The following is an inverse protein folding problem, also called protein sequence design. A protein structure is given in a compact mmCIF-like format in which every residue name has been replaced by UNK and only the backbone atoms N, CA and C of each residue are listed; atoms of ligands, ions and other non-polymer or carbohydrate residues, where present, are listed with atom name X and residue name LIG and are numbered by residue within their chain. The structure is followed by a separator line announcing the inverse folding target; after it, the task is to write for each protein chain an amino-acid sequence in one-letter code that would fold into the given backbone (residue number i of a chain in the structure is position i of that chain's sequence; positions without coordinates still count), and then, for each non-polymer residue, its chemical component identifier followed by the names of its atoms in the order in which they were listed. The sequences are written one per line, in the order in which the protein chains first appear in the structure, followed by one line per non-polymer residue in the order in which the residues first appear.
data_IF_087496788872
#
_entry.id   IF_087496788872
#
_cell.length_a   1.000
_cell.length_b   1.000
_cell.length_c   1.000
_cell.angle_alpha   90.00
_cell.angle_beta   90.00
_cell.angle_gamma   90.00
#
_symmetry.space_group_name_H-M   'P 1'
#
loop_
_entity.id
_entity.type
_entity.pdbx_description
1 polymer ?
#
# COMPACT_ATOMS: atom_id res chain seq x y z
N UNK A 1 -19.43 -4.15 -13.52
CA UNK A 1 -19.72 -5.65 -13.03
C UNK A 1 -19.19 -5.64 -11.43
N UNK A 2 -19.27 -6.87 -11.19
CA UNK A 2 -19.42 -7.31 -9.62
C UNK A 2 -19.50 -8.57 -9.95
N UNK A 3 -18.24 -9.62 -9.14
CA UNK A 3 -18.51 -10.66 -8.69
C UNK A 3 -19.08 -11.48 -7.46
N UNK A 4 -20.11 -12.27 -7.61
CA UNK A 4 -20.48 -12.77 -6.62
C UNK A 4 -20.52 -13.91 -5.62
N UNK A 5 -20.69 -14.70 -6.23
CA UNK A 5 -19.98 -16.57 -6.01
C UNK A 5 -19.01 -16.94 -6.79
N UNK A 6 -17.88 -17.52 -6.12
CA UNK A 6 -17.00 -18.64 -7.14
C UNK A 6 -17.60 -20.02 -6.18
N UNK A 7 -17.91 -20.67 -7.18
CA UNK A 7 -18.20 -22.42 -6.83
C UNK A 7 -17.01 -22.85 -7.43
N UNK A 8 -16.10 -23.40 -6.35
CA UNK A 8 -15.09 -24.11 -6.67
C UNK A 8 -15.41 -25.45 -6.91
N UNK A 9 -16.70 -26.14 -6.84
CA UNK A 9 -16.95 -27.50 -6.79
C UNK A 9 -17.76 -27.56 -8.45
N UNK A 10 -18.36 -27.12 -8.88
CA UNK A 10 -19.24 -27.07 -10.76
C UNK A 10 -17.84 -26.31 -10.87
N UNK A 11 -17.03 -25.86 -10.66
CA UNK A 11 -16.14 -24.94 -11.38
C UNK A 11 -16.76 -23.40 -11.98
N UNK A 12 -17.75 -22.78 -11.31
CA UNK A 12 -18.40 -21.47 -11.86
C UNK A 12 -18.08 -20.46 -11.22
N UNK A 13 -17.98 -19.64 -12.05
CA UNK A 13 -18.41 -17.93 -11.02
C UNK A 13 -19.58 -17.47 -11.42
N UNK A 14 -20.11 -16.59 -10.67
CA UNK A 14 -21.69 -15.83 -11.07
C UNK A 14 -20.74 -14.33 -10.49
N UNK A 15 -21.49 -13.74 -11.66
CA UNK A 15 -21.59 -12.40 -11.43
C UNK A 15 -23.05 -10.99 -11.80
N UNK A 16 -22.81 -9.90 -11.77
CA UNK A 16 -23.39 -9.09 -11.91
C UNK A 16 -23.29 -8.04 -13.28
N UNK A 17 -23.60 -8.35 -14.35
CA UNK A 17 -23.40 -6.76 -15.45
C UNK A 17 -24.47 -6.36 -15.64
N UNK A 18 -24.84 -5.27 -15.93
CA UNK A 18 -25.78 -4.32 -16.42
C UNK A 18 -27.12 -4.76 -15.32
N UNK A 19 -27.00 -5.13 -14.32
CA UNK A 19 -28.04 -5.90 -13.51
C UNK A 19 -28.59 -7.08 -13.99
N UNK A 20 -28.19 -7.91 -15.16
CA UNK A 20 -28.33 -9.36 -14.82
C UNK A 20 -27.19 -10.11 -14.80
N UNK A 21 -27.96 -11.04 -13.84
CA UNK A 21 -27.00 -12.05 -13.33
C UNK A 21 -26.54 -13.30 -14.70
N UNK A 22 -25.15 -13.28 -14.25
CA UNK A 22 -24.59 -14.03 -15.50
C UNK A 22 -23.74 -15.56 -14.54
N UNK A 23 -23.22 -16.13 -15.25
CA UNK A 23 -22.33 -17.43 -15.17
C UNK A 23 -21.07 -17.92 -16.15
N UNK A 24 -20.19 -18.17 -15.77
CA UNK A 24 -18.77 -18.38 -16.18
C UNK A 24 -17.88 -19.44 -15.98
N UNK A 25 -18.16 -20.37 -16.79
CA UNK A 25 -17.58 -21.85 -16.21
C UNK A 25 -15.72 -21.03 -16.23
N UNK A 26 -14.71 -22.27 -15.72
CA UNK A 26 -13.32 -21.89 -15.72
C UNK A 26 -12.86 -23.54 -15.49
N UNK A 27 -11.65 -23.64 -15.95
CA UNK A 27 -10.56 -24.17 -15.31
C UNK A 27 -9.79 -23.96 -14.40
N UNK A 28 -9.45 -23.12 -14.23
CA UNK A 28 -8.53 -22.20 -13.02
C UNK A 28 -9.31 -21.02 -12.70
N UNK A 29 -8.71 -20.17 -12.13
CA UNK A 29 -9.10 -18.86 -11.09
C UNK A 29 -8.30 -18.31 -10.41
N UNK A 30 -7.88 -16.94 -10.89
CA UNK A 30 -7.13 -16.50 -10.24
C UNK A 30 -7.33 -15.04 -9.43
N UNK A 31 -7.36 -15.01 -8.06
CA UNK A 31 -7.51 -14.14 -8.28
C UNK A 31 -6.43 -13.03 -7.50
N UNK A 32 -6.50 -11.89 -8.10
CA UNK A 32 -5.75 -10.68 -8.33
C UNK A 32 -6.70 -9.53 -7.23
N UNK A 33 -6.61 -9.98 -6.08
CA UNK A 33 -7.34 -9.32 -4.74
C UNK A 33 -6.27 -8.91 -3.48
N UNK A 34 -7.02 -9.15 -2.61
CA UNK A 34 -6.81 -8.65 -1.30
C UNK A 34 -6.62 -10.24 -0.65
N UNK A 35 -5.74 -10.86 0.48
CA UNK A 35 -6.03 -11.76 0.55
C UNK A 35 -7.57 -11.96 1.10
N UNK A 36 -8.34 -11.75 1.85
CA UNK A 36 -9.80 -11.59 2.41
C UNK A 36 -10.79 -11.75 1.34
N UNK A 37 -10.41 -11.26 -0.18
CA UNK A 37 -11.55 -11.11 -0.85
C UNK A 37 -12.22 -12.64 -1.29
N UNK A 38 -10.92 -13.52 -1.49
CA UNK A 38 -11.32 -14.59 -2.03
C UNK A 38 -12.22 -15.47 -0.78
N UNK A 39 -11.86 -15.37 0.35
CA UNK A 39 -13.03 -16.37 1.22
C UNK A 39 -14.24 -15.89 1.59
N UNK A 40 -14.58 -14.37 1.32
CA UNK A 40 -15.88 -13.91 0.71
C UNK A 40 -16.66 -14.50 0.02
N UNK A 41 -16.28 -14.72 -1.66
CA UNK A 41 -16.42 -14.99 -2.83
C UNK A 41 -16.51 -16.60 -2.33
N UNK A 42 -15.62 -17.28 -2.46
CA UNK A 42 -15.37 -19.00 -2.89
C UNK A 42 -17.33 -19.43 -1.46
N UNK A 43 -18.04 -19.90 -2.45
CA UNK A 43 -18.96 -20.61 -1.54
C UNK A 43 -18.31 -22.09 -0.99
N UNK A 44 -19.45 -21.80 0.35
CA UNK A 44 -18.95 -22.46 1.49
C UNK A 44 -17.57 -22.59 2.03
N UNK A 45 -16.90 -21.50 1.83
CA UNK A 45 -15.62 -21.43 2.58
C UNK A 45 -15.94 -20.79 4.06
N UNK A 46 -15.05 -21.78 4.93
CA UNK A 46 -14.65 -21.58 6.21
C UNK A 46 -13.62 -20.35 6.20
N UNK A 47 -14.71 -19.00 6.94
CA UNK A 47 -13.97 -17.89 7.09
C UNK A 47 -13.37 -17.40 8.41
N UNK A 48 -13.86 -18.83 9.04
CA UNK A 48 -12.48 -18.53 10.79
C UNK A 48 -11.36 -19.46 9.89
N UNK A 49 -11.03 -19.80 9.04
CA UNK A 49 -9.82 -20.00 8.79
C UNK A 49 -8.85 -18.62 7.80
N UNK A 50 -9.61 -17.46 7.57
CA UNK A 50 -8.79 -16.40 7.42
C UNK A 50 -8.80 -15.65 8.85
N UNK A 51 -7.52 -15.86 9.22
CA UNK A 51 -6.59 -15.36 10.85
C UNK A 51 -5.96 -14.34 10.35
N UNK A 52 -5.70 -13.22 9.70
CA UNK A 52 -4.79 -12.03 8.97
C UNK A 52 -4.93 -11.09 9.52
N UNK A 53 -3.40 -10.76 10.37
CA UNK A 53 -3.06 -8.82 10.65
C UNK A 53 -3.28 -8.19 9.08
N UNK A 54 -4.37 -7.18 8.84
CA UNK A 54 -4.20 -6.40 8.20
C UNK A 54 -3.92 -5.36 8.17
N UNK A 55 -3.77 -4.55 9.45
CA UNK A 55 -3.56 -3.31 9.55
C UNK A 55 -2.46 -2.43 9.39
N UNK A 56 -2.34 -1.66 8.05
CA UNK A 56 -1.76 -0.56 7.20
C UNK A 56 -1.15 0.46 7.83
N UNK A 57 0.05 0.82 7.90
CA UNK A 57 0.33 2.43 8.53
C UNK A 57 1.14 3.26 7.72
N UNK A 58 1.11 2.93 6.40
CA UNK A 58 1.58 3.46 4.69
C UNK A 58 1.00 4.89 4.75
N UNK A 59 1.54 5.79 4.42
CA UNK A 59 1.13 7.24 3.79
C UNK A 59 1.80 7.56 2.89
N UNK A 60 1.25 8.53 2.46
CA UNK A 60 1.89 9.31 1.02
C UNK A 60 1.17 10.88 0.88
N UNK A 61 2.30 11.65 1.00
CA UNK A 61 2.18 12.97 1.27
C UNK A 61 2.36 13.39 -0.88
N UNK A 62 1.66 13.44 -1.39
CA UNK A 62 2.24 14.35 -2.62
C UNK A 62 2.08 15.75 -2.55
N UNK A 63 3.04 16.32 -3.18
CA UNK A 63 3.74 17.95 -3.16
C UNK A 63 3.48 18.79 -4.03
N UNK A 64 3.25 19.90 -4.13
CA UNK A 64 3.21 19.97 -5.68
C UNK A 64 4.18 21.81 -5.63
N UNK A 65 4.99 21.61 -6.47
CA UNK A 65 5.81 22.78 -6.50
C UNK A 65 5.61 24.07 -7.74
N UNK A 66 5.52 25.22 -7.59
CA UNK A 66 4.99 26.15 -8.81
C UNK A 66 6.39 26.03 -9.70
N UNK A 67 7.62 25.75 -9.24
CA UNK A 67 8.94 25.65 -10.21
C UNK A 67 9.31 24.13 -9.75
N UNK A 68 10.45 23.68 -11.09
CA UNK A 68 11.57 22.31 -10.38
C UNK A 68 12.28 22.24 -9.16
N UNK A 69 11.89 21.80 -8.34
CA UNK A 69 12.59 21.55 -7.06
C UNK A 69 14.54 21.27 -7.03
N UNK A 70 14.63 22.30 -6.36
CA UNK A 70 16.10 22.41 -6.33
C UNK A 70 16.66 21.94 -5.03
N UNK A 71 17.39 21.10 -4.95
CA UNK A 71 18.36 20.58 -3.67
C UNK A 71 19.04 20.64 -3.34
N UNK A 72 19.40 21.11 -1.85
CA UNK A 72 20.61 21.13 -1.31
C UNK A 72 21.83 20.75 -1.80
N UNK A 73 21.76 19.57 -1.58
CA UNK A 73 22.69 19.02 -2.21
C UNK A 73 23.17 18.54 -3.43
N UNK A 74 22.62 19.84 -4.14
CA UNK A 74 23.67 20.52 -5.31
C UNK A 74 24.34 19.15 -6.54
N UNK A 75 24.56 18.50 -5.77
CA UNK A 75 24.58 17.01 -7.00
C UNK A 75 24.34 16.88 -8.02
N UNK A 76 24.20 17.19 -9.32
CA UNK A 76 23.45 16.98 -10.95
C UNK A 76 22.22 15.88 -10.69
N UNK A 77 21.52 15.10 -9.36
CA UNK A 77 20.65 14.47 -9.45
C UNK A 77 19.57 14.54 -8.91
N UNK A 78 18.72 15.75 -9.53
CA UNK A 78 17.45 16.27 -8.93
C UNK A 78 16.55 15.44 -9.12
N UNK A 79 16.33 14.39 -10.10
CA UNK A 79 15.52 13.32 -10.19
C UNK A 79 15.85 12.24 -9.70
N UNK A 80 16.95 11.92 -8.35
CA UNK A 80 17.06 10.89 -7.98
C UNK A 80 16.08 10.77 -7.17
N UNK A 81 15.87 9.32 -6.32
CA UNK A 81 14.98 8.84 -5.15
C UNK A 81 15.72 9.03 -3.96
N UNK A 82 14.87 9.95 -2.89
CA UNK A 82 15.94 9.89 -1.99
C UNK A 82 15.06 9.41 -0.70
N UNK A 83 16.31 9.05 0.35
CA UNK A 83 15.10 8.86 1.79
C UNK A 83 15.73 9.69 2.73
N UNK A 84 15.26 10.18 3.65
CA UNK A 84 15.38 11.25 5.02
C UNK A 84 14.85 9.75 6.30
N UNK A 85 16.44 9.32 6.89
CA UNK A 85 16.03 8.82 7.70
C UNK A 85 15.98 9.61 9.53
N UNK A 86 14.55 9.34 9.86
CA UNK A 86 14.40 10.76 10.86
C UNK A 86 15.13 9.88 12.25
N UNK A 87 15.94 9.03 12.12
CA UNK A 87 16.75 8.03 13.60
C UNK A 87 17.69 7.26 13.17
N UNK A 88 18.81 7.09 13.68
CA UNK A 88 19.38 6.71 13.59
C UNK A 88 19.69 4.93 14.60
N UNK A 89 18.50 4.73 15.24
CA UNK A 89 18.31 3.93 16.38
C UNK A 89 17.29 3.05 15.68
N UNK A 90 17.72 1.86 15.77
CA UNK A 90 16.41 0.42 15.55
C UNK A 90 15.56 0.36 16.76
N UNK A 91 15.38 0.32 17.73
CA UNK A 91 14.69 0.80 18.59
C UNK A 91 13.84 2.23 18.70
N UNK A 92 14.30 2.99 18.33
CA UNK A 92 13.25 4.39 18.23
C UNK A 92 12.22 3.79 16.74
N UNK A 93 12.98 3.28 15.66
CA UNK A 93 12.17 2.74 14.74
C UNK A 93 11.03 1.17 14.65
N UNK A 94 11.23 0.74 15.68
CA UNK A 94 10.23 -0.36 16.37
C UNK A 94 9.52 -0.11 17.23
N UNK A 95 9.67 1.15 18.04
CA UNK A 95 8.84 1.97 18.87
C UNK A 95 7.70 2.65 18.32
N UNK A 96 7.98 3.38 17.14
CA UNK A 96 7.61 4.13 16.39
C UNK A 96 6.23 3.15 15.48
N UNK A 97 6.94 1.81 15.16
CA UNK A 97 5.84 0.95 14.31
C UNK A 97 5.32 0.25 15.14
N UNK A 98 5.23 -0.29 16.71
CA UNK A 98 4.37 -0.74 17.09
C UNK A 98 3.36 0.47 18.16
N UNK A 99 3.80 1.67 18.10
CA UNK A 99 2.92 1.98 18.78
C UNK A 99 1.97 3.12 17.90
N UNK A 100 2.31 2.88 16.33
CA UNK A 100 1.15 3.19 15.41
C UNK A 100 0.25 2.15 15.06
N UNK A 101 0.63 0.82 15.03
CA UNK A 101 -0.12 -0.35 15.03
C UNK A 101 -1.42 -0.42 16.25
N UNK A 102 -1.06 0.42 17.52
CA UNK A 102 -1.43 0.29 18.51
C UNK A 102 -2.24 1.65 18.80
N UNK A 103 -2.55 2.37 17.76
CA UNK A 103 -2.73 3.84 17.83
C UNK A 103 -2.44 4.20 18.91
N UNK A 104 -1.46 4.52 19.41
CA UNK A 104 -0.85 5.49 20.68
C UNK A 104 0.46 6.06 20.10
N UNK A 105 0.36 7.07 21.45
CA UNK A 105 1.83 8.16 21.10
C UNK A 105 1.96 9.00 19.67
N UNK A 106 2.80 9.80 19.75
CA UNK A 106 2.93 10.93 18.70
C UNK A 106 3.23 10.12 17.14
N UNK A 107 3.15 10.60 16.23
CA UNK A 107 3.24 10.84 15.07
C UNK A 107 4.83 10.52 14.87
N UNK A 108 5.82 9.37 14.50
CA UNK A 108 7.32 9.57 14.31
C UNK A 108 7.57 8.29 12.85
N UNK A 109 7.90 9.28 11.76
CA UNK A 109 8.17 8.64 10.53
C UNK A 109 8.79 7.48 10.48
N UNK A 110 9.56 7.43 11.01
CA UNK A 110 11.46 6.78 10.96
C UNK A 110 12.14 7.08 9.91
N UNK A 111 11.61 7.18 8.45
CA UNK A 111 12.11 7.38 7.59
C UNK A 111 10.89 7.86 6.72
N UNK A 112 11.18 8.99 5.54
CA UNK A 112 10.72 9.24 4.94
C UNK A 112 11.60 9.22 3.09
N UNK A 113 10.74 8.30 2.17
CA UNK A 113 10.84 8.12 0.99
C UNK A 113 10.33 9.10 0.19
N UNK A 114 11.36 9.98 -0.91
CA UNK A 114 10.88 11.37 -1.89
C UNK A 114 11.08 10.35 -3.25
N UNK A 115 9.81 10.59 -4.06
CA UNK A 115 9.93 9.99 -5.43
C UNK A 115 9.57 11.34 -6.33
N UNK A 116 11.01 11.82 -7.08
CA UNK A 116 10.72 13.31 -8.02
C UNK A 116 9.51 12.73 -9.41
N UNK A 117 8.56 12.68 -9.18
CA UNK A 117 7.16 12.14 -9.78
C UNK A 117 7.12 13.04 -11.17
N UNK A 118 7.10 14.63 -10.70
CA UNK A 118 6.79 15.55 -11.53
C UNK A 118 7.88 15.64 -12.38
N UNK A 119 9.40 15.06 -12.34
CA UNK A 119 10.12 15.21 -13.40
C UNK A 119 10.06 14.11 -14.73
N UNK A 120 9.49 12.56 -14.57
CA UNK A 120 9.06 13.03 -15.68
C UNK A 120 7.80 12.81 -16.54
N UNK A 121 6.88 13.75 -16.16
CA UNK A 121 5.96 14.46 -16.60
C UNK A 121 6.32 15.52 -17.16
N UNK A 122 7.26 16.18 -16.41
CA UNK A 122 8.26 17.55 -17.19
C UNK A 122 8.67 16.81 -18.79
N UNK A 123 9.69 15.76 -18.76
CA UNK A 123 9.95 14.86 -20.09
C UNK A 123 8.62 14.63 -20.74
N UNK A 124 8.20 14.15 -20.48
CA UNK A 124 6.87 13.62 -21.66
C UNK A 124 6.34 14.80 -22.00
N UNK A 125 6.02 15.76 -21.03
CA UNK A 125 4.89 17.46 -21.65
C UNK A 125 5.89 18.21 -22.46
N UNK A 126 7.46 18.32 -22.56
CA UNK A 126 8.23 19.58 -22.62
C UNK A 126 8.09 20.81 -22.12
N UNK A 127 6.79 21.46 -21.67
CA UNK A 127 6.59 22.42 -21.36
C UNK A 127 6.16 23.00 -20.04
N UNK A 128 6.83 22.26 -18.61
CA UNK A 128 6.18 22.61 -17.63
C UNK A 128 7.19 23.11 -16.39
N UNK A 129 6.89 24.16 -15.55
CA UNK A 129 7.99 25.06 -14.67
C UNK A 129 6.90 24.42 -13.35
N UNK A 130 6.60 23.18 -13.67
CA UNK A 130 6.13 22.82 -12.11
C UNK A 130 7.25 21.48 -11.79
N UNK A 131 6.77 21.63 -10.49
CA UNK A 131 7.54 19.86 -9.59
C UNK A 131 6.37 19.18 -9.01
N UNK A 132 6.66 17.75 -9.05
CA UNK A 132 5.55 17.08 -8.11
C UNK A 132 6.47 15.93 -7.35
N UNK A 133 6.34 16.27 -6.13
CA UNK A 133 7.01 15.13 -5.26
C UNK A 133 6.56 14.17 -4.45
N UNK A 134 6.98 12.99 -4.27
CA UNK A 134 5.96 11.96 -3.36
C UNK A 134 6.44 11.68 -2.26
N UNK A 135 6.24 12.10 -1.26
CA UNK A 135 6.52 11.33 0.25
C UNK A 135 5.66 10.46 0.78
N UNK A 136 6.65 9.42 0.83
CA UNK A 136 5.99 7.78 0.99
C UNK A 136 6.70 7.84 2.75
N UNK A 137 5.91 7.45 3.47
CA UNK A 137 5.89 6.86 4.77
C UNK A 137 4.86 5.93 5.52
N UNK A 138 5.85 5.52 6.75
CA UNK A 138 5.19 4.43 7.50
C UNK A 138 4.48 5.31 8.68
N UNK A 139 3.93 4.15 9.79
CA UNK A 139 3.82 4.60 10.84
C UNK A 139 2.57 5.60 11.65
N UNK A 140 1.72 5.92 10.59
CA UNK A 140 0.48 6.31 10.47
C UNK A 140 -0.42 5.54 11.07
N UNK A 141 -1.04 5.70 12.21
CA UNK A 141 -2.22 4.69 12.74
C UNK A 141 -3.43 4.97 11.99
N UNK A 142 -4.33 3.47 11.44
CA UNK A 142 -5.03 3.63 10.81
C UNK A 142 -6.72 4.13 10.93
N UNK A 143 -6.46 4.23 12.55
CA UNK A 143 -8.14 4.75 13.52
C UNK A 143 -7.32 6.66 13.67
N UNK A 144 -6.36 7.19 13.54
CA UNK A 144 -6.07 8.35 13.13
C UNK A 144 -6.85 9.36 13.90
N UNK A 145 -7.02 9.97 14.38
CA UNK A 145 -8.18 11.68 13.83
C UNK A 145 -7.82 12.51 12.71
N UNK A 146 -8.83 13.08 12.17
CA UNK A 146 -8.18 13.81 11.06
C UNK A 146 -7.31 14.88 11.79
N UNK A 147 -8.00 15.65 12.71
CA UNK A 147 -7.18 16.78 12.83
C UNK A 147 -6.07 16.54 13.37
N UNK A 148 -5.63 15.51 14.03
CA UNK A 148 -3.78 14.89 13.94
C UNK A 148 -3.44 14.71 12.44
N UNK A 149 -4.02 14.25 11.76
CA UNK A 149 -4.10 13.67 10.25
C UNK A 149 -3.07 14.81 9.68
N UNK A 150 -4.11 15.96 9.98
CA UNK A 150 -2.99 17.68 9.36
C UNK A 150 -2.08 17.77 10.18
N UNK A 151 -1.79 17.63 11.22
CA UNK A 151 -0.66 17.64 12.18
C UNK A 151 0.46 16.39 11.72
N UNK A 152 0.05 15.37 11.59
CA UNK A 152 1.19 14.42 10.75
C UNK A 152 1.75 14.55 9.47
N UNK A 153 0.94 15.23 8.36
CA UNK A 153 0.83 16.02 7.10
C UNK A 153 2.39 17.24 7.24
N UNK A 154 1.93 18.20 7.99
CA UNK A 154 2.57 19.02 8.07
C UNK A 154 4.18 18.68 8.78
N UNK A 155 4.01 17.33 9.61
CA UNK A 155 5.04 17.27 10.37
C UNK A 155 5.98 16.17 9.22
N UNK A 156 5.55 15.31 8.30
CA UNK A 156 6.05 14.77 6.84
C UNK A 156 6.71 16.42 6.11
N UNK A 157 5.87 17.05 5.89
CA UNK A 157 6.35 17.88 4.96
C UNK A 157 7.37 18.87 5.37
N UNK A 158 7.19 19.75 6.76
CA UNK A 158 8.42 19.93 7.63
C UNK A 158 10.07 19.42 7.62
N UNK A 159 10.02 17.93 7.65
CA UNK A 159 10.84 17.25 7.86
C UNK A 159 11.59 16.91 6.45
N UNK A 160 10.97 17.61 5.09
CA UNK A 160 11.26 17.15 4.20
C UNK A 160 12.16 18.55 3.61
N UNK A 161 11.23 19.96 3.71
CA UNK A 161 11.47 21.09 2.94
C UNK A 161 13.01 21.40 3.32
N UNK A 162 13.33 21.51 4.82
CA UNK A 162 15.11 21.78 4.81
C UNK A 162 15.90 21.70 3.85
N UNK A 163 15.94 20.62 3.01
CA UNK A 163 16.60 19.79 2.08
C UNK A 163 16.33 20.37 1.01
N UNK A 164 15.10 21.08 0.94
CA UNK A 164 14.72 21.83 -0.92
C UNK A 164 15.38 23.46 -0.52
N UNK A 165 16.27 24.16 -1.41
CA UNK A 165 16.21 25.63 -1.53
C UNK A 165 15.29 26.35 -1.92
N UNK A 166 14.14 25.96 -2.83
CA UNK A 166 13.43 26.89 -3.35
C UNK A 166 11.72 26.32 -2.27
N UNK A 167 11.97 26.06 -1.19
CA UNK A 167 10.71 25.28 -0.63
C UNK A 167 9.37 26.35 -0.52
N UNK A 168 9.69 27.81 -0.60
CA UNK A 168 8.45 28.49 -0.74
C UNK A 168 7.81 28.41 -2.53
N UNK A 169 8.35 27.35 -2.87
CA UNK A 169 7.71 27.31 -4.44
C UNK A 169 6.26 26.06 -3.94
N UNK A 170 6.18 25.56 -2.72
CA UNK A 170 5.34 24.77 -2.60
C UNK A 170 3.81 25.24 -2.51
N UNK A 171 3.00 25.16 -3.37
CA UNK A 171 1.72 25.71 -3.50
C UNK A 171 0.50 24.60 -2.81
N UNK A 172 0.71 23.37 -3.10
CA UNK A 172 -0.50 22.51 -2.78
C UNK A 172 0.36 21.03 -2.21
N UNK A 173 -0.54 20.65 -1.34
CA UNK A 173 -0.54 19.55 -0.69
C UNK A 173 -0.85 18.34 -0.67
N UNK A 174 -1.52 17.06 -0.98
CA UNK A 174 -2.34 16.13 -0.29
C UNK A 174 -1.91 15.19 -0.03
N UNK A 175 -2.22 14.50 1.31
CA UNK A 175 -2.01 13.34 2.00
C UNK A 175 -3.17 12.07 1.74
N UNK A 176 -3.18 11.26 1.78
CA UNK A 176 -3.26 9.81 1.35
C UNK A 176 -2.86 9.15 2.57
N UNK A 177 -3.89 8.76 3.95
CA UNK A 177 -3.70 8.07 4.67
C UNK A 177 -4.16 6.21 4.82
N UNK A 178 -3.56 5.71 5.69
CA UNK A 178 -3.89 4.44 5.61
C UNK A 178 -5.39 4.20 5.54
N UNK A 179 -6.48 5.06 5.96
CA UNK A 179 -7.96 4.98 5.80
C UNK A 179 -8.45 5.28 4.81
N UNK A 180 -7.37 6.50 3.88
CA UNK A 180 -8.20 6.87 2.26
C UNK A 180 -7.44 5.47 1.55
N UNK A 181 -6.71 4.74 1.84
CA UNK A 181 -6.68 3.79 1.29
C UNK A 181 -7.33 2.39 1.02
N UNK A 182 -7.90 2.48 2.28
CA UNK A 182 -8.79 1.22 2.49
C UNK A 182 -9.95 1.96 1.66
N UNK A 183 -10.80 3.31 1.64
CA UNK A 183 -11.92 3.69 1.05
C UNK A 183 -11.64 3.74 -0.20
N UNK A 184 -10.73 4.41 -0.64
CA UNK A 184 -10.44 4.67 -2.59
C UNK A 184 -10.45 3.47 -3.24
N UNK A 185 -8.80 3.08 -2.47
CA UNK A 185 -8.44 1.74 -3.58
C UNK A 185 -8.96 0.03 -2.80
N UNK A 186 -9.38 0.34 -1.82
CA UNK A 186 -10.16 -1.43 -1.25
C UNK A 186 -8.75 -2.19 -0.23
N UNK A 187 -7.64 -1.32 0.10
CA UNK A 187 -6.96 -2.19 0.25
C UNK A 187 -6.83 -2.64 2.01
N UNK A 188 -7.21 -3.70 2.23
CA UNK A 188 -7.97 -4.21 3.41
C UNK A 188 -7.12 -3.11 4.71
N UNK A 189 -7.43 -2.29 5.36
CA UNK A 189 -7.12 -1.46 6.47
C UNK A 189 -5.77 -0.68 6.34
N UNK A 190 -6.38 -0.32 4.75
CA UNK A 190 -4.72 0.74 4.27
C UNK A 190 -3.83 0.16 4.40
N UNK A 191 -3.56 -1.33 4.09
CA UNK A 191 -2.19 -2.09 3.95
C UNK A 191 -2.32 -2.20 2.66
N UNK A 192 -0.62 -1.65 1.88
CA UNK A 192 -0.63 -1.96 0.64
C UNK A 192 0.12 -2.86 0.80
N UNK A 193 0.55 -3.48 1.43
CA UNK A 193 0.90 -5.00 1.04
C UNK A 193 0.41 -6.21 1.42
N UNK A 194 -0.88 -5.89 1.56
CA UNK A 194 -2.51 -6.58 1.25
C UNK A 194 -2.52 -7.25 2.75
N UNK A 195 -1.42 -7.81 3.96
CA UNK A 195 -1.06 -8.40 5.04
C UNK A 195 -0.06 -8.29 5.50
N UNK A 196 -0.01 -8.26 7.02
CA UNK A 196 1.45 -7.64 7.49
C UNK A 196 2.52 -8.30 7.10
N UNK A 197 3.60 -8.00 7.39
CA UNK A 197 4.84 -9.05 7.13
C UNK A 197 5.77 -9.06 8.01
N UNK A 198 4.33 -9.85 9.43
CA UNK A 198 5.31 -10.07 10.55
C UNK A 198 4.84 -11.66 11.00
N UNK A 199 5.58 -11.89 11.95
CA UNK A 199 5.09 -13.63 12.39
C UNK A 199 4.66 -14.44 11.21
N UNK A 200 3.51 -15.00 11.60
CA UNK A 200 2.59 -15.89 11.02
C UNK A 200 2.53 -15.78 9.62
N UNK A 201 2.32 -14.33 9.15
CA UNK A 201 2.14 -13.82 7.83
C UNK A 201 3.50 -13.39 7.29
N UNK A 202 4.47 -14.09 7.72
CA UNK A 202 6.16 -13.61 6.83
C UNK A 202 6.25 -14.68 6.04
N UNK A 203 6.51 -14.49 4.77
CA UNK A 203 6.96 -15.71 3.84
C UNK A 203 6.27 -16.97 4.02
N UNK A 204 7.15 -17.74 3.71
CA UNK A 204 6.27 -19.02 3.96
C UNK A 204 5.26 -19.94 4.63
N UNK A 205 5.16 -18.63 5.91
CA UNK A 205 4.07 -19.09 7.33
C UNK A 205 2.73 -18.80 6.76
N UNK A 206 2.44 -18.33 5.54
CA UNK A 206 1.26 -17.31 5.01
C UNK A 206 0.36 -18.30 5.08
N UNK A 207 -0.90 -19.07 6.09
CA UNK A 207 -1.44 -19.93 5.76
C UNK A 207 -2.73 -19.64 4.46
N UNK A 208 -3.11 -18.97 3.98
CA UNK A 208 -3.48 -18.38 2.36
C UNK A 208 -2.55 -19.30 1.09
N UNK A 209 -1.55 -19.23 1.70
CA UNK A 209 -0.65 -19.66 0.12
C UNK A 209 0.11 -20.90 1.15
N UNK A 210 -0.20 -21.88 0.03
CA UNK A 210 0.06 -23.52 0.61
C UNK A 210 1.47 -23.54 0.75
N UNK A 211 1.87 -23.75 1.63
CA UNK A 211 3.66 -24.68 2.13
C UNK A 211 3.88 -25.54 0.86
N UNK A 212 3.35 -26.13 0.21
CA UNK A 212 3.61 -27.02 -0.88
C UNK A 212 4.17 -26.35 -2.25
N UNK A 213 4.68 -27.29 -2.95
CA UNK A 213 4.83 -27.05 -4.25
C UNK A 213 3.81 -26.07 -5.10
N UNK A 214 2.98 -25.90 -4.16
CA UNK A 214 2.08 -24.59 -5.21
C UNK A 214 1.91 -23.69 -3.88
N UNK A 215 2.89 -22.64 -4.09
CA UNK A 215 3.00 -21.24 -3.53
C UNK A 215 1.62 -20.45 -3.34
N UNK A 216 1.03 -20.23 -4.98
CA UNK A 216 0.50 -19.35 -5.30
C UNK A 216 -1.22 -20.31 -5.04
N UNK A 217 -1.02 -21.17 -4.78
CA UNK A 217 -2.60 -21.59 -4.23
C UNK A 217 -3.51 -20.97 -2.97
N UNK A 218 -5.02 -21.11 -3.42
CA UNK A 218 -5.49 -20.28 -2.24
C UNK A 218 -5.86 -21.09 -1.19
N UNK A 219 -5.47 -21.44 -0.04
CA UNK A 219 -5.20 -22.32 0.90
C UNK A 219 -4.91 -24.10 0.41
N UNK A 220 -6.27 -24.66 0.38
CA UNK A 220 -5.93 -25.82 -0.37
C UNK A 220 -7.02 -26.24 -1.68
N UNK A 221 -7.21 -25.02 -2.04
CA UNK A 221 -8.48 -25.27 -3.19
C UNK A 221 -7.26 -25.40 -4.82
N UNK A 222 -7.93 -27.14 -4.89
CA UNK A 222 -7.47 -26.90 -6.30
C UNK A 222 -8.04 -26.37 -7.59
N UNK A 223 -6.77 -25.78 -8.29
CA UNK A 223 -6.98 -24.56 -9.60
C UNK A 223 -7.92 -23.18 -9.22
N UNK A 224 -7.65 -22.51 -7.67
CA UNK A 224 -7.80 -21.48 -7.22
C UNK A 224 -6.27 -20.86 -7.15
N UNK A 225 -6.30 -19.93 -7.05
CA UNK A 225 -4.84 -19.12 -7.36
C UNK A 225 -5.61 -17.80 -6.78
N UNK A 226 -3.96 -17.24 -6.02
CA UNK A 226 -3.87 -15.89 -5.60
C UNK A 226 -2.76 -15.69 -6.18
N UNK A 227 -2.90 -14.32 -6.60
CA UNK A 227 -1.62 -13.20 -6.74
C UNK A 227 -1.37 -11.99 -6.42
N UNK A 228 -0.85 -11.09 -6.28
CA UNK A 228 -0.98 -9.83 -5.95
C UNK A 228 0.21 -9.72 -4.61
N UNK A 229 -0.01 -8.47 -3.66
CA UNK A 229 1.01 -8.10 -3.19
C UNK A 229 1.04 -8.60 -1.95
N UNK A 230 -0.19 -9.05 -1.70
CA UNK A 230 -0.19 -10.22 -0.39
C UNK A 230 0.07 -11.56 -0.46
N UNK A 231 0.48 -12.03 -1.80
CA UNK A 231 1.05 -13.23 -2.06
C UNK A 231 2.75 -13.66 -1.84
N UNK A 232 3.09 -14.94 -1.42
CA UNK A 232 4.47 -15.64 -1.98
C UNK A 232 5.01 -15.01 -2.90
N UNK A 233 6.59 -14.07 -2.65
CA UNK A 233 7.47 -13.74 -1.45
C UNK A 233 6.82 -12.87 -0.85
N UNK A 234 5.57 -12.14 -1.27
CA UNK A 234 5.03 -10.79 -0.08
C UNK A 234 5.68 -9.80 -0.69
N UNK A 235 5.08 -8.35 -0.40
CA UNK A 235 5.83 -7.27 -0.40
C UNK A 235 4.94 -6.45 -1.71
N UNK A 236 7.10 -5.56 -2.21
CA UNK A 236 6.33 -4.88 -3.14
C UNK A 236 6.26 -5.58 -4.54
N UNK A 237 5.92 -4.56 -5.73
CA UNK A 237 5.71 -5.11 -6.72
C UNK A 237 6.98 -6.39 -7.68
N UNK A 238 8.13 -5.67 -7.03
CA UNK A 238 9.14 -6.91 -7.10
C UNK A 238 9.43 -8.41 -6.52
N UNK A 239 8.35 -8.59 -5.20
CA UNK A 239 8.08 -9.86 -5.06
C UNK A 239 6.68 -10.21 -5.07
N UNK A 240 5.57 -9.48 -6.12
CA UNK A 240 4.93 -10.19 -6.57
C UNK A 240 5.24 -10.80 -8.03
N UNK A 241 4.41 -12.39 -7.50
CA UNK A 241 4.65 -13.34 -8.83
C UNK A 241 3.77 -12.73 -10.56
#
# INVERSE_FOLDING_TARGET
SSIREVNTFSKVVYFTKEDKELKIAYDHIIFATDPVTPSKLIKDFDVKKVDLDLIGTSGKVTAFFKNPVKWKDSNNYSDSFRFIFSTDTLNKFEDASQNSLKNKGDYFPGFIQIYPDGSAQRTMNNNENFDKLIFFTKNISFNKKAEDLEKVKEQIISTVLPYIENSDDLVYSKFLTPKDLNETFLFPKGNIDHSTMTGQQNFDKRTFSSKSENFYSYYDYKSVYYCGAGSFPCGSVAGTP
#
